data_IF_405100310618
#
_entry.id   IF_405100310618
#
_cell.length_a   1.000
_cell.length_b   1.000
_cell.length_c   1.000
_cell.angle_alpha   90.00
_cell.angle_beta   90.00
_cell.angle_gamma   90.00
#
_symmetry.space_group_name_H-M   'P 1'
#
loop_
_entity.id
_entity.type
_entity.pdbx_description
1 polymer ?
#
# COMPACT_ATOMS: atom_id res chain seq x y z
N UNK A 1 -6.84 6.96 -6.56
CA UNK A 1 -7.09 6.34 -5.47
C UNK A 1 -6.56 7.44 -4.32
N UNK A 2 -6.85 7.40 -2.87
CA UNK A 2 -5.98 8.56 -1.81
C UNK A 2 -5.95 7.10 -0.67
N UNK A 3 -4.95 7.33 -0.23
CA UNK A 3 -4.40 6.75 0.84
C UNK A 3 -4.12 7.52 2.23
N UNK A 4 -5.04 7.40 3.30
CA UNK A 4 -5.16 8.13 4.64
C UNK A 4 -3.62 8.94 5.09
N UNK A 5 -3.29 10.03 4.91
CA UNK A 5 -2.08 11.17 5.40
C UNK A 5 -2.07 12.05 6.65
N UNK A 6 -3.61 12.12 7.10
CA UNK A 6 -3.97 13.46 8.19
C UNK A 6 -3.15 12.68 9.52
N UNK A 7 -3.16 13.74 10.42
CA UNK A 7 -2.94 13.11 12.10
C UNK A 7 -4.03 12.34 12.80
N UNK A 8 -2.88 11.49 13.61
CA UNK A 8 -3.92 10.42 14.12
C UNK A 8 -5.71 10.57 14.33
N UNK A 9 -5.95 12.01 15.09
CA UNK A 9 -7.00 12.99 15.20
C UNK A 9 -8.18 13.29 14.37
N UNK A 10 -7.33 13.32 13.03
CA UNK A 10 -7.90 13.81 11.67
C UNK A 10 -8.62 12.69 10.90
N UNK A 11 -8.02 11.14 11.03
CA UNK A 11 -8.46 10.50 9.94
C UNK A 11 -9.58 10.21 9.47
N UNK A 12 -10.59 10.64 10.25
CA UNK A 12 -11.84 10.11 9.55
C UNK A 12 -12.29 11.07 9.41
N UNK A 13 -12.06 12.93 9.91
CA UNK A 13 -12.11 14.00 9.16
C UNK A 13 -12.10 13.79 7.63
N UNK A 14 -10.91 13.37 7.70
CA UNK A 14 -9.56 13.44 6.03
C UNK A 14 -11.06 12.56 5.20
N UNK A 15 -11.53 11.42 5.67
CA UNK A 15 -11.96 10.28 5.13
C UNK A 15 -13.46 11.11 4.31
N UNK A 16 -14.18 11.75 5.74
CA UNK A 16 -15.24 12.39 4.82
C UNK A 16 -15.20 13.69 4.19
N UNK A 17 -13.78 14.65 4.08
CA UNK A 17 -13.46 15.58 3.50
C UNK A 17 -13.44 15.13 2.19
N UNK A 18 -12.33 14.04 2.04
CA UNK A 18 -12.08 13.60 0.43
C UNK A 18 -13.16 12.75 -0.21
N UNK A 19 -14.46 12.30 0.83
CA UNK A 19 -15.98 11.74 0.34
C UNK A 19 -16.19 13.29 -0.47
N UNK A 20 -16.34 13.96 0.61
CA UNK A 20 -17.39 15.20 -0.53
C UNK A 20 -16.42 15.94 -1.21
N UNK A 21 -15.12 15.97 -1.91
CA UNK A 21 -14.24 16.54 -2.73
C UNK A 21 -15.00 15.41 -3.62
N UNK A 22 -14.68 13.74 -3.80
CA UNK A 22 -14.93 12.87 -4.72
C UNK A 22 -16.68 12.74 -5.16
N UNK A 23 -17.75 13.90 -4.54
CA UNK A 23 -18.80 13.75 -4.87
C UNK A 23 -19.06 15.09 -5.58
N UNK A 24 -18.34 16.18 -5.64
CA UNK A 24 -18.08 17.06 -6.65
C UNK A 24 -17.22 17.36 -7.26
N UNK A 25 -16.17 16.32 -8.09
CA UNK A 25 -15.15 15.99 -8.83
C UNK A 25 -15.42 14.84 -9.38
N UNK A 26 -15.91 14.13 -8.98
CA UNK A 26 -15.75 12.69 -10.01
C UNK A 26 -14.48 11.66 -8.81
N UNK A 27 -13.38 12.50 -8.34
CA UNK A 27 -12.41 11.98 -7.63
C UNK A 27 -11.74 12.27 -6.24
N UNK A 28 -11.29 11.01 -5.50
CA UNK A 28 -10.52 10.25 -6.17
C UNK A 28 -11.83 8.87 -6.25
N UNK A 29 -11.58 8.16 -6.39
CA UNK A 29 -12.38 6.54 -6.83
C UNK A 29 -12.21 5.83 -5.77
N UNK A 30 -11.27 5.80 -4.97
CA UNK A 30 -11.32 5.16 -4.28
C UNK A 30 -10.68 5.75 -2.62
N UNK A 31 -11.10 5.30 -1.54
CA UNK A 31 -10.16 5.92 -0.34
C UNK A 31 -9.63 4.74 0.60
N UNK A 32 -8.56 4.95 1.13
CA UNK A 32 -7.93 4.01 1.93
C UNK A 32 -7.91 5.03 3.08
N UNK A 33 -8.81 5.13 4.63
CA UNK A 33 -8.42 5.74 5.55
C UNK A 33 -7.43 5.36 6.50
N UNK A 34 -7.43 5.91 7.32
CA UNK A 34 -6.61 5.32 8.65
C UNK A 34 -7.69 5.30 9.98
N UNK A 35 -6.49 4.71 10.82
CA UNK A 35 -7.05 4.31 12.52
C UNK A 35 -6.15 4.99 13.27
N UNK A 36 -5.96 5.70 14.65
CA UNK A 36 -5.05 5.61 15.65
C UNK A 36 -4.98 4.02 16.12
N UNK A 37 -3.78 3.64 16.21
CA UNK A 37 -3.95 2.10 16.76
C UNK A 37 -3.72 2.69 18.21
N UNK A 38 -3.49 3.48 18.92
CA UNK A 38 -3.54 3.47 20.51
C UNK A 38 -4.97 3.42 21.14
N UNK A 39 -6.02 3.59 20.00
CA UNK A 39 -7.90 3.97 20.62
C UNK A 39 -7.81 2.28 21.16
N UNK A 40 -8.90 2.12 21.76
CA UNK A 40 -9.52 0.90 22.48
C UNK A 40 -10.45 0.81 21.08
N UNK A 41 -10.85 -1.08 21.22
CA UNK A 41 -11.22 -1.60 19.82
C UNK A 41 -12.64 -1.31 19.78
N UNK A 42 -13.28 -0.82 20.98
CA UNK A 42 -14.67 -0.17 20.33
C UNK A 42 -14.71 1.02 19.62
N UNK A 43 -13.77 2.27 20.27
CA UNK A 43 -13.41 2.99 19.01
C UNK A 43 -13.21 2.93 17.61
N UNK A 44 -12.04 2.11 17.92
CA UNK A 44 -12.08 1.47 16.34
C UNK A 44 -12.48 1.06 15.25
N UNK A 45 -13.93 0.25 15.74
CA UNK A 45 -14.93 -0.41 15.37
C UNK A 45 -16.09 0.97 14.82
N UNK A 46 -16.28 1.37 15.93
CA UNK A 46 -17.29 3.05 15.95
C UNK A 46 -16.60 4.00 14.72
N UNK A 47 -14.93 3.92 14.37
CA UNK A 47 -14.57 5.03 13.63
C UNK A 47 -14.34 4.41 12.12
N UNK A 48 -14.44 2.85 11.79
CA UNK A 48 -14.08 1.92 10.56
C UNK A 48 -16.09 2.19 10.25
N UNK A 49 -17.00 2.16 11.14
CA UNK A 49 -18.31 2.35 10.86
C UNK A 49 -18.73 3.65 10.16
N UNK A 50 -18.41 4.49 10.49
CA UNK A 50 -18.31 6.05 10.20
C UNK A 50 -17.66 6.17 9.12
N UNK A 51 -16.66 5.58 8.68
CA UNK A 51 -15.74 5.85 7.08
C UNK A 51 -16.37 5.03 6.08
N UNK A 52 -17.32 3.47 6.88
CA UNK A 52 -17.87 3.08 5.90
C UNK A 52 -19.37 3.84 5.12
N UNK A 53 -19.54 5.00 5.60
CA UNK A 53 -20.89 5.37 5.07
C UNK A 53 -20.49 5.97 4.04
N UNK A 54 -18.88 5.83 3.82
CA UNK A 54 -18.61 6.33 2.53
C UNK A 54 -18.65 5.29 1.08
N UNK A 55 -19.12 5.41 0.89
CA UNK A 55 -19.48 4.60 -0.99
C UNK A 55 -18.13 4.30 -1.37
N UNK A 56 -17.04 5.08 -1.12
CA UNK A 56 -15.62 5.02 -1.69
C UNK A 56 -14.40 4.42 -1.26
N UNK A 57 -15.01 4.07 0.40
CA UNK A 57 -14.08 3.72 1.08
C UNK A 57 -13.56 2.24 0.97
N UNK A 58 -12.91 2.08 1.19
CA UNK A 58 -12.33 0.32 0.75
C UNK A 58 -11.10 -0.37 2.00
N UNK A 59 -10.80 0.48 2.50
CA UNK A 59 -9.80 -0.08 3.93
C UNK A 59 -9.22 0.70 4.59
N UNK A 60 -8.20 0.71 5.27
CA UNK A 60 -7.53 1.80 6.48
C UNK A 60 -6.14 0.92 6.17
N UNK A 61 -5.33 1.99 6.54
CA UNK A 61 -3.79 2.11 6.99
C UNK A 61 -3.44 2.50 8.39
N UNK A 62 -2.79 1.67 8.94
CA UNK A 62 -2.18 2.37 10.28
C UNK A 62 -0.85 2.78 10.44
N UNK A 63 -0.86 4.29 10.60
CA UNK A 63 0.38 4.99 10.43
C UNK A 63 1.08 5.28 11.83
N UNK A 64 2.32 4.64 11.33
CA UNK A 64 3.02 4.33 12.85
C UNK A 64 4.64 3.33 12.06
N UNK A 65 5.64 3.59 13.66
CA UNK A 65 7.07 3.07 13.02
C UNK A 65 6.86 2.01 13.80
N UNK A 66 7.72 0.82 13.18
CA UNK A 66 7.77 -0.52 13.87
C UNK A 66 6.48 -1.47 13.66
N UNK A 67 6.53 -1.96 14.80
CA UNK A 67 5.43 -2.40 15.30
C UNK A 67 4.00 -2.40 15.60
N UNK A 68 4.46 -0.83 16.08
CA UNK A 68 2.88 0.05 15.76
C UNK A 68 2.63 0.06 14.36
N UNK A 69 2.91 0.15 13.68
CA UNK A 69 1.84 -0.08 12.34
C UNK A 69 1.47 -1.31 11.89
N UNK A 70 1.70 -2.09 12.70
CA UNK A 70 1.10 -3.81 12.65
C UNK A 70 0.21 -4.41 12.84
N UNK A 71 -1.06 -4.71 12.27
CA UNK A 71 -2.35 -4.83 12.86
C UNK A 71 -2.61 -5.58 14.08
N UNK A 72 -3.53 -5.44 15.26
CA UNK A 72 -3.37 -6.32 16.32
C UNK A 72 -4.94 -6.79 15.70
N UNK A 73 -4.78 -8.27 16.23
CA UNK A 73 -5.80 -9.72 15.73
C UNK A 73 -7.47 -8.79 15.82
N UNK A 74 -7.57 -7.90 17.14
CA UNK A 74 -8.91 -7.48 17.35
C UNK A 74 -9.16 -6.76 15.93
N UNK A 75 -8.41 -5.75 15.34
CA UNK A 75 -8.45 -4.81 13.89
C UNK A 75 -8.32 -5.44 12.78
N UNK A 76 -7.68 -6.82 12.55
CA UNK A 76 -7.98 -7.30 11.47
C UNK A 76 -9.35 -8.40 11.74
N UNK A 77 -9.73 -8.77 12.52
CA UNK A 77 -10.73 -9.08 12.52
C UNK A 77 -12.39 -7.99 12.37
N UNK A 78 -12.02 -6.90 13.10
CA UNK A 78 -12.96 -5.91 12.68
C UNK A 78 -13.24 -5.49 11.10
N UNK A 79 -11.82 -5.65 10.39
CA UNK A 79 -11.88 -5.03 8.92
C UNK A 79 -12.02 -6.18 7.98
N UNK A 80 -11.90 -7.84 8.22
CA UNK A 80 -12.33 -9.72 7.60
C UNK A 80 -13.73 -8.58 7.59
N UNK A 81 -14.36 -8.69 8.85
CA UNK A 81 -15.82 -8.85 8.91
C UNK A 81 -16.84 -7.82 8.19
N UNK A 82 -16.23 -6.46 8.18
CA UNK A 82 -16.43 -5.59 6.85
C UNK A 82 -16.33 -5.78 5.19
N UNK A 83 -15.05 -6.62 5.06
CA UNK A 83 -14.78 -6.84 3.80
C UNK A 83 -14.20 -5.93 3.48
N UNK A 84 -13.32 -4.91 4.47
CA UNK A 84 -12.18 -4.09 3.93
C UNK A 84 -10.49 -4.60 4.01
N UNK A 85 -9.89 -3.89 3.26
CA UNK A 85 -8.73 -4.21 3.23
C UNK A 85 -7.55 -3.62 3.98
N UNK A 86 -6.63 -3.89 4.41
CA UNK A 86 -5.58 -3.44 4.85
C UNK A 86 -4.05 -3.13 4.21
N UNK A 87 -4.04 -1.82 4.37
CA UNK A 87 -2.93 -1.74 3.83
C UNK A 87 -1.18 -1.20 4.82
N UNK A 88 -0.80 -2.27 4.78
CA UNK A 88 0.83 -2.10 5.43
C UNK A 88 1.63 -1.27 5.02
N UNK A 89 2.52 -0.58 6.04
CA UNK A 89 3.16 0.57 5.60
C UNK A 89 4.46 0.64 6.66
N UNK A 90 5.31 -0.51 6.65
CA UNK A 90 6.40 -0.96 7.27
C UNK A 90 7.67 -1.05 6.83
N UNK A 91 8.91 -0.66 7.50
CA UNK A 91 10.31 -0.82 6.83
C UNK A 91 10.35 -1.85 7.16
N UNK A 92 11.89 -2.36 6.42
CA UNK A 92 12.27 -3.58 6.61
C UNK A 92 12.12 -4.73 7.43
N UNK A 93 13.00 -3.77 8.43
CA UNK A 93 12.50 -4.51 9.76
C UNK A 93 11.67 -5.03 10.58
N UNK A 94 10.23 -4.46 10.27
CA UNK A 94 9.00 -5.02 10.54
C UNK A 94 8.45 -5.43 9.53
N UNK A 95 8.66 -6.25 8.43
CA UNK A 95 7.96 -6.84 7.19
C UNK A 95 7.74 -8.44 8.19
N UNK A 96 9.10 -9.40 8.36
CA UNK A 96 8.80 -10.80 8.96
C UNK A 96 7.46 -10.43 10.17
N UNK A 97 7.81 -10.05 11.10
CA UNK A 97 6.80 -9.24 12.25
C UNK A 97 5.55 -9.31 11.99
N UNK A 98 5.06 -8.41 10.33
CA UNK A 98 3.92 -8.04 10.22
C UNK A 98 3.25 -9.49 9.48
N UNK A 99 4.49 -10.41 8.89
CA UNK A 99 4.18 -11.31 7.48
C UNK A 99 3.60 -12.27 8.84
N UNK A 100 3.81 -12.44 10.05
CA UNK A 100 3.66 -13.45 11.36
C UNK A 100 2.22 -12.90 11.97
N UNK A 101 1.74 -11.74 11.93
CA UNK A 101 0.72 -11.33 12.26
C UNK A 101 -0.44 -11.70 11.45
N UNK A 102 -0.56 -11.21 10.32
CA UNK A 102 -1.18 -11.67 8.87
C UNK A 102 -1.63 -12.83 8.36
N UNK A 103 -0.42 -14.05 9.09
CA UNK A 103 -0.64 -15.26 8.92
C UNK A 103 -1.85 -15.82 9.03
N UNK A 104 -2.24 -16.48 8.17
CA UNK A 104 -4.43 -17.39 8.77
C UNK A 104 -5.10 -16.22 8.04
N UNK A 105 -5.16 -14.63 8.28
CA UNK A 105 -6.57 -14.17 8.17
C UNK A 105 -6.22 -14.37 6.04
N UNK A 106 -7.32 -13.84 5.71
CA UNK A 106 -8.41 -13.72 4.70
C UNK A 106 -8.76 -12.84 4.04
N UNK A 107 -8.37 -11.25 4.80
CA UNK A 107 -8.80 -10.15 3.64
C UNK A 107 -7.27 -9.85 2.91
N UNK A 108 -8.11 -8.91 2.20
CA UNK A 108 -6.91 -8.40 1.61
C UNK A 108 -5.81 -7.67 1.69
N UNK A 109 -4.68 -7.60 1.52
CA UNK A 109 -3.28 -6.89 2.47
C UNK A 109 -2.83 -6.57 1.39
N UNK A 110 -1.94 -5.11 1.48
CA UNK A 110 -1.21 -4.64 0.76
C UNK A 110 -0.24 -3.95 0.92
N UNK A 111 1.14 -4.25 0.37
CA UNK A 111 2.22 -4.30 1.02
C UNK A 111 2.61 -2.74 0.15
N UNK A 112 2.54 -1.58 1.29
CA UNK A 112 3.12 -0.21 0.17
C UNK A 112 4.39 -0.10 0.19
N UNK A 113 4.69 0.86 -0.62
CA UNK A 113 6.18 1.75 -0.94
C UNK A 113 7.10 0.21 -1.31
N UNK A 114 6.47 -0.97 -2.34
CA UNK A 114 7.98 -1.58 -2.43
C UNK A 114 8.59 -2.42 -1.07
N UNK A 115 7.57 -2.63 -0.08
CA UNK A 115 7.80 -3.07 1.24
C UNK A 115 8.94 -1.86 2.19
N UNK A 116 8.92 -0.47 2.12
CA UNK A 116 9.39 0.75 2.25
C UNK A 116 11.07 0.93 2.55
N UNK A 117 11.97 0.14 1.76
CA UNK A 117 13.40 0.24 2.31
C UNK A 117 13.57 1.93 2.28
N UNK A 118 15.03 2.21 2.93
CA UNK A 118 15.26 3.43 3.48
C UNK A 118 16.58 3.60 3.17
N UNK A 119 17.17 2.43 2.27
CA UNK A 119 18.66 2.64 1.40
C UNK A 119 18.81 1.51 0.86
N UNK A 120 19.89 1.86 0.05
CA UNK A 120 20.79 0.94 -0.43
C UNK A 120 21.71 -0.08 0.01
N UNK A 121 21.34 0.30 1.73
CA UNK A 121 22.66 -0.56 2.67
C UNK A 121 22.63 -2.35 2.06
N UNK A 122 23.50 -2.81 1.82
CA UNK A 122 23.16 -4.08 2.10
C UNK A 122 22.49 -5.34 3.16
N UNK A 123 22.21 -4.55 3.73
CA UNK A 123 22.14 -5.29 5.18
C UNK A 123 20.63 -5.36 4.68
N UNK A 124 20.56 -4.27 5.14
CA UNK A 124 18.82 -3.13 4.86
C UNK A 124 17.87 -4.23 3.74
N UNK A 125 18.79 -4.41 2.44
CA UNK A 125 18.44 -5.00 1.51
C UNK A 125 18.25 -6.61 1.65
N UNK A 126 19.00 -7.14 2.70
CA UNK A 126 18.47 -8.56 2.93
C UNK A 126 17.61 -8.54 4.09
N UNK A 127 17.47 -8.13 4.59
CA UNK A 127 16.08 -7.97 5.95
C UNK A 127 15.34 -7.35 4.42
N UNK A 128 14.96 -6.76 3.75
CA UNK A 128 13.99 -6.87 2.85
C UNK A 128 13.43 -7.72 2.01
N UNK A 129 14.96 -8.31 1.19
CA UNK A 129 14.26 -9.52 0.72
C UNK A 129 13.85 -10.44 1.70
N UNK A 130 13.82 -10.85 2.62
CA UNK A 130 13.58 -11.72 3.62
C UNK A 130 12.52 -11.63 3.99
N UNK A 131 11.82 -10.86 3.94
CA UNK A 131 10.80 -10.12 4.38
C UNK A 131 9.51 -9.98 3.43
N UNK A 132 10.19 -9.29 2.75
CA UNK A 132 9.21 -9.90 1.38
C UNK A 132 8.99 -11.00 1.00
N UNK A 133 9.68 -12.16 0.65
CA UNK A 133 9.46 -13.38 0.56
C UNK A 133 8.34 -13.89 1.48
N UNK A 134 8.65 -13.62 2.61
CA UNK A 134 7.81 -13.97 3.77
C UNK A 134 6.21 -13.17 3.60
N UNK A 135 6.02 -12.22 3.19
CA UNK A 135 4.88 -11.87 2.82
C UNK A 135 4.22 -12.02 1.83
N UNK A 136 5.04 -12.50 0.53
CA UNK A 136 4.98 -12.86 -0.80
C UNK A 136 4.29 -14.73 -0.50
N UNK A 137 4.95 -15.35 0.02
CA UNK A 137 4.49 -16.52 0.56
C UNK A 137 3.50 -16.82 1.55
N UNK A 138 2.37 -15.99 1.85
CA UNK A 138 1.38 -15.65 2.42
C UNK A 138 0.13 -16.11 1.27
N UNK A 139 -0.89 -16.21 1.77
CA UNK A 139 -2.08 -16.72 0.36
C UNK A 139 -2.40 -15.58 -0.17
N UNK A 140 -2.94 -15.53 -1.28
CA UNK A 140 -3.01 -14.83 -2.92
C UNK A 140 -3.36 -13.55 -2.11
N UNK A 141 -4.08 -13.32 -1.31
CA UNK A 141 -4.81 -12.13 -0.90
C UNK A 141 -3.65 -10.96 -0.71
N UNK A 142 -2.50 -11.17 -0.68
CA UNK A 142 -0.93 -10.30 -0.35
C UNK A 142 -0.83 -9.63 -1.92
N UNK A 143 -1.19 -8.25 -1.83
CA UNK A 143 -0.28 -7.70 -2.87
C UNK A 143 0.58 -6.38 -3.18
N UNK A 144 1.60 -6.53 -3.54
CA UNK A 144 2.75 -5.62 -3.54
C UNK A 144 2.40 -3.92 -4.18
N UNK A 145 2.28 -3.14 -3.97
CA UNK A 145 1.99 -1.84 -4.38
C UNK A 145 3.81 -1.41 -4.70
N UNK A 146 4.02 -1.01 -5.60
CA UNK A 146 5.62 -0.79 -6.37
C UNK A 146 5.49 0.83 -6.56
N UNK A 147 5.79 1.51 -5.27
CA UNK A 147 5.76 2.94 -4.80
C UNK A 147 6.60 3.37 -4.39
N UNK A 148 6.77 4.66 -3.75
CA UNK A 148 7.50 5.08 -3.08
C UNK A 148 9.13 4.85 -2.34
N UNK A 149 9.88 4.32 -4.16
CA UNK A 149 11.13 4.11 -3.86
C UNK A 149 11.96 5.84 -4.68
N UNK A 150 11.30 6.90 -4.58
CA UNK A 150 12.07 7.83 -5.02
C UNK A 150 12.76 8.52 -3.49
N UNK A 151 12.07 8.20 -2.54
CA UNK A 151 12.41 8.92 -1.51
C UNK A 151 14.13 8.43 -0.68
N UNK A 152 14.06 7.19 -0.72
CA UNK A 152 14.93 6.77 -0.40
C UNK A 152 16.15 6.48 -1.11
N UNK A 153 16.10 6.25 -2.39
CA UNK A 153 16.83 6.17 -3.63
C UNK A 153 17.48 7.48 -4.02
N UNK A 154 16.66 8.75 -3.79
CA UNK A 154 16.87 10.23 -4.11
C UNK A 154 16.94 10.29 -5.64
N UNK A 155 16.39 9.50 -6.54
CA UNK A 155 16.57 9.25 -7.89
C UNK A 155 15.01 8.86 -8.56
N UNK A 156 15.01 9.15 -9.52
CA UNK A 156 13.86 8.50 -10.38
C UNK A 156 14.21 8.26 -12.03
N UNK A 157 15.17 7.45 -11.73
CA UNK A 157 15.83 7.10 -12.82
C UNK A 157 16.04 5.62 -12.67
N UNK A 158 15.24 4.67 -13.84
CA UNK A 158 14.80 3.41 -13.61
C UNK A 158 15.68 2.77 -13.37
N UNK A 159 16.88 2.62 -13.86
CA UNK A 159 18.04 2.12 -13.16
C UNK A 159 18.01 1.79 -11.74
N UNK A 160 17.72 2.46 -11.06
CA UNK A 160 17.51 2.77 -9.87
C UNK A 160 16.47 1.70 -9.35
N UNK A 161 15.16 1.93 -10.22
CA UNK A 161 14.42 1.33 -9.23
C UNK A 161 14.21 -0.34 -9.63
N UNK A 162 14.63 -0.71 -10.56
CA UNK A 162 15.02 -2.18 -11.56
C UNK A 162 15.07 -2.78 -10.66
N UNK A 163 16.07 -3.41 -9.30
CA UNK A 163 16.41 -4.03 -8.96
C UNK A 163 14.99 -4.90 -7.69
N UNK A 164 15.05 -3.26 -7.42
CA UNK A 164 13.15 -3.51 -6.32
C UNK A 164 12.19 -3.87 -6.69
N UNK A 165 11.92 -3.26 -8.22
CA UNK A 165 10.79 -3.61 -9.13
C UNK A 165 10.78 -5.23 -9.40
N UNK A 166 11.64 -5.34 -10.23
CA UNK A 166 12.13 -6.78 -11.01
C UNK A 166 11.70 -8.07 -9.45
N UNK A 167 12.50 -7.84 -8.26
CA UNK A 167 12.43 -8.89 -7.63
C UNK A 167 11.07 -8.90 -6.70
N UNK A 168 10.38 -7.59 -6.48
CA UNK A 168 8.98 -7.80 -6.00
C UNK A 168 8.15 -8.30 -7.35
N UNK A 169 8.41 -8.02 -8.49
CA UNK A 169 7.71 -8.93 -9.22
C UNK A 169 7.94 -10.60 -9.01
N UNK A 170 9.10 -10.79 -9.14
CA UNK A 170 9.59 -12.13 -9.13
C UNK A 170 8.79 -13.10 -8.00
N UNK A 171 8.67 -12.14 -6.53
CA UNK A 171 8.02 -13.12 -5.65
C UNK A 171 6.95 -12.85 -5.20
N UNK A 172 5.91 -11.70 -6.04
CA UNK A 172 4.43 -11.75 -6.22
C UNK A 172 3.99 -12.41 -7.83
N UNK A 173 4.62 -12.05 -8.20
CA UNK A 173 4.17 -12.21 -9.71
C UNK A 173 3.36 -10.78 -10.05
N UNK A 174 2.82 -10.80 -11.50
CA UNK A 174 2.38 -9.73 -12.29
C UNK A 174 1.83 -9.44 -11.92
N UNK A 175 0.26 -10.76 -11.48
CA UNK A 175 -0.97 -10.56 -10.89
C UNK A 175 -1.01 -9.60 -9.53
N UNK A 176 0.03 -9.67 -8.68
CA UNK A 176 -0.09 -9.26 -7.33
C UNK A 176 0.73 -8.00 -7.14
N UNK A 177 1.23 -7.35 -8.08
CA UNK A 177 1.91 -5.96 -8.33
C UNK A 177 1.17 -5.04 -8.85
N UNK A 178 1.25 -3.73 -8.24
CA UNK A 178 0.71 -2.55 -8.68
C UNK A 178 1.72 -1.42 -8.66
N UNK A 179 1.78 -0.68 -9.83
CA UNK A 179 2.25 0.65 -9.83
C UNK A 179 1.49 1.49 -8.82
N UNK A 180 2.32 2.52 -7.82
CA UNK A 180 1.45 3.87 -8.18
C UNK A 180 2.40 4.73 -7.71
N UNK A 181 1.97 6.25 -7.40
CA UNK A 181 2.60 7.38 -7.65
C UNK A 181 3.31 7.72 -6.29
N UNK A 182 3.17 7.65 -5.35
CA UNK A 182 3.46 8.10 -3.90
C UNK A 182 3.28 9.90 -4.00
N UNK A 183 2.95 10.01 -4.83
CA UNK A 183 2.56 11.82 -5.56
C UNK A 183 1.63 12.31 -4.26
N UNK A 184 1.78 13.38 -3.61
CA UNK A 184 2.79 13.98 -3.88
C UNK A 184 4.21 14.08 -3.20
N UNK A 185 4.42 12.88 -2.43
CA UNK A 185 5.76 13.01 -1.92
C UNK A 185 7.82 12.36 -2.37
N UNK A 186 6.86 11.74 -3.52
CA UNK A 186 7.95 11.04 -4.71
C UNK A 186 8.48 12.33 -4.96
N UNK A 187 7.31 13.48 -5.79
CA UNK A 187 7.71 14.59 -6.22
C UNK A 187 8.51 15.54 -6.05
N UNK A 188 9.30 15.52 -4.88
CA UNK A 188 10.90 16.09 -4.31
C UNK A 188 11.59 15.46 -5.40
N UNK A 189 11.91 14.59 -5.66
CA UNK A 189 12.80 14.00 -6.42
C UNK A 189 12.60 13.80 -8.38
N UNK A 190 11.16 14.13 -9.08
CA UNK A 190 10.97 14.56 -9.96
C UNK A 190 9.60 14.78 -10.54
N UNK A 191 9.32 14.56 -11.67
CA UNK A 191 7.97 14.95 -12.04
C UNK A 191 6.89 13.37 -11.98
N UNK A 192 5.92 13.65 -11.86
CA UNK A 192 4.91 12.63 -12.29
C UNK A 192 5.05 11.61 -13.46
N UNK A 193 5.72 12.65 -14.73
CA UNK A 193 5.81 11.49 -16.04
C UNK A 193 7.16 11.26 -15.41
N UNK A 194 7.95 11.41 -15.27
CA UNK A 194 9.50 10.76 -15.05
C UNK A 194 9.08 9.51 -14.55
N UNK A 195 8.17 9.35 -13.05
CA UNK A 195 7.96 8.41 -12.40
C UNK A 195 7.58 7.36 -13.28
N UNK A 196 6.20 7.60 -14.18
CA UNK A 196 5.72 6.50 -14.97
C UNK A 196 6.40 6.42 -15.76
N UNK A 197 7.62 7.11 -16.63
CA UNK A 197 8.74 6.86 -17.88
C UNK A 197 9.29 5.73 -17.05
N UNK A 198 9.78 6.22 -16.01
CA UNK A 198 10.89 5.08 -14.88
C UNK A 198 10.37 3.38 -15.00
N UNK A 199 9.17 3.49 -14.67
CA UNK A 199 7.81 2.44 -14.41
C UNK A 199 7.65 1.94 -15.87
N UNK A 200 7.57 2.22 -16.78
CA UNK A 200 7.49 2.01 -18.21
C UNK A 200 8.96 1.33 -18.48
N UNK A 201 9.81 1.67 -18.60
CA UNK A 201 11.32 1.18 -18.75
C UNK A 201 11.80 0.38 -18.05
N UNK A 202 11.29 0.02 -16.53
CA UNK A 202 11.71 -1.05 -16.00
C UNK A 202 11.02 -2.24 -16.36
N UNK A 203 10.03 -1.92 -16.51
CA UNK A 203 9.16 -3.09 -17.26
C UNK A 203 8.94 -3.86 -18.66
N UNK A 204 9.82 -2.82 -19.99
CA UNK A 204 9.66 -3.16 -20.91
C UNK A 204 9.62 -4.13 -21.64
N UNK A 205 10.37 -5.29 -20.85
CA UNK A 205 10.26 -6.72 -21.78
C UNK A 205 9.32 -7.56 -20.85
N UNK A 206 8.28 -7.03 -20.97
CA UNK A 206 7.31 -7.71 -20.06
C UNK A 206 6.32 -7.92 -21.38
N UNK A 207 5.11 -8.65 -21.71
CA UNK A 207 4.20 -8.66 -22.45
C UNK A 207 3.10 -7.62 -22.19
N UNK A 208 2.16 -7.03 -23.15
CA UNK A 208 1.17 -5.54 -22.90
C UNK A 208 0.17 -6.43 -21.96
N UNK A 209 -0.10 -7.78 -21.43
CA UNK A 209 -1.72 -8.24 -20.82
C UNK A 209 -0.33 -8.04 -19.33
N UNK A 210 0.71 -8.53 -18.78
CA UNK A 210 1.67 -7.91 -17.99
C UNK A 210 1.57 -6.65 -17.22
N UNK A 211 1.90 -5.66 -18.45
CA UNK A 211 2.23 -4.50 -18.39
C UNK A 211 0.23 -3.91 -17.77
N UNK A 212 -0.40 -4.08 -18.53
CA UNK A 212 -2.03 -3.87 -18.09
C UNK A 212 -1.88 -4.13 -16.71
N UNK A 213 -1.86 -5.16 -16.27
CA UNK A 213 -2.02 -5.34 -14.47
C UNK A 213 -1.10 -4.68 -13.94
N UNK A 214 -0.35 -4.39 -14.43
CA UNK A 214 0.76 -3.95 -13.37
C UNK A 214 0.05 -2.79 -13.00
N UNK A 215 -0.45 -1.77 -14.47
CA UNK A 215 -0.24 -0.24 -14.63
C UNK A 215 -2.20 0.15 -13.84
N UNK A 216 -2.59 -1.42 -14.55
CA UNK A 216 -4.03 -1.14 -14.15
C UNK A 216 -4.89 -1.77 -13.79
N UNK A 217 -5.03 -2.76 -13.91
CA UNK A 217 -5.91 -3.75 -13.97
C UNK A 217 -6.07 -4.58 -12.47
N UNK A 218 -4.99 -4.59 -11.71
CA UNK A 218 -4.68 -5.07 -10.51
C UNK A 218 -5.19 -3.97 -9.75
N UNK A 219 -5.16 -2.79 -9.27
CA UNK A 219 -5.79 -1.44 -8.92
C UNK A 219 -7.22 -1.35 -8.71
N UNK A 220 -7.81 -1.73 -10.42
CA UNK A 220 -9.62 -2.03 -10.80
C UNK A 220 -9.74 -2.61 -9.69
N UNK A 221 -9.51 -4.22 -10.02
CA UNK A 221 -9.99 -5.18 -9.53
C UNK A 221 -9.67 -4.85 -7.26
N UNK A 222 -8.55 -4.97 -7.57
CA UNK A 222 -8.35 -5.12 -6.01
C UNK A 222 -9.11 -3.72 -4.97
N UNK A 223 -9.06 -2.52 -5.78
CA UNK A 223 -10.24 -1.16 -5.35
C UNK A 223 -11.79 -1.52 -5.37
N UNK A 224 -11.61 -2.35 -6.39
CA UNK A 224 -13.53 -2.30 -6.74
C UNK A 224 -13.54 -0.84 -7.33
N UNK A 225 -12.82 -0.47 -8.60
CA UNK A 225 -12.59 0.42 -9.34
C UNK A 225 -14.23 0.53 -10.06
N UNK A 226 -14.82 1.60 -10.55
CA UNK A 226 -15.78 0.74 -11.34
C UNK A 226 -15.43 1.63 -12.89
#
# INVERSE_FOLDING_TARGET
MHVAAAAPDKLVDETRELAAQAHATGHPDALVGGLDPNEDLAELERQLDEQLTTKRFRGIRIMGEGDHAIPTPGILQALQDRGLLFELMVHPDALAPAAAALAGWELPVVVEHTGWPRSNDPEEHELWRAGMADLAGLRANVTCKLSGLAMPMQSMAAATFAPWIHHAIELFGTDRCMFASNFPVDGMHGSFDDLYTAYATVVAGLDDDARARLFADNAERLYRLD
#
